data_IF_842639882090
#
_entry.id   IF_842639882090
#
_cell.length_a   1.000
_cell.length_b   1.000
_cell.length_c   1.000
_cell.angle_alpha   90.00
_cell.angle_beta   90.00
_cell.angle_gamma   90.00
#
_symmetry.space_group_name_H-M   'P 1'
#
loop_
_entity.id
_entity.type
_entity.pdbx_description
1 polymer ?
#
# COMPACT_ATOMS: atom_id res chain seq x y z
N UNK A 1 -4.71 30.71 15.26
CA UNK A 1 -5.59 30.16 13.88
C UNK A 1 -6.84 29.30 14.45
N UNK A 2 -7.38 29.05 13.62
CA UNK A 2 -8.73 27.21 14.59
C UNK A 2 -8.05 26.09 14.12
N UNK A 3 -7.82 25.37 14.23
CA UNK A 3 -6.90 23.81 14.18
C UNK A 3 -8.37 22.99 13.85
N UNK A 4 -8.33 22.61 12.53
CA UNK A 4 -9.22 21.85 12.62
C UNK A 4 -8.71 20.28 12.46
N UNK A 5 -10.07 19.08 13.14
CA UNK A 5 -9.01 18.05 13.03
C UNK A 5 -8.51 17.48 11.79
N UNK A 6 -7.75 16.67 12.30
CA UNK A 6 -6.57 16.65 10.77
C UNK A 6 -8.03 15.57 9.86
N UNK A 7 -7.82 15.59 8.97
CA UNK A 7 -8.55 14.94 7.54
C UNK A 7 -8.36 13.43 7.38
N UNK A 8 -6.65 13.41 7.08
CA UNK A 8 -6.20 12.63 6.90
C UNK A 8 -5.22 11.88 7.85
N UNK A 9 -5.07 10.58 7.68
CA UNK A 9 -4.60 9.63 8.67
C UNK A 9 -3.29 8.97 7.84
N UNK A 10 -2.19 9.33 7.74
CA UNK A 10 -1.19 8.36 7.04
C UNK A 10 -0.18 7.47 8.58
N UNK A 11 -0.86 6.09 7.95
CA UNK A 11 -0.32 5.34 8.38
C UNK A 11 1.07 4.37 7.89
N UNK A 12 2.11 4.44 8.62
CA UNK A 12 3.32 3.94 8.65
C UNK A 12 4.15 2.71 9.17
N UNK A 13 3.40 1.36 8.97
CA UNK A 13 4.22 0.46 9.45
C UNK A 13 5.21 0.24 9.09
N UNK A 14 6.26 0.32 9.97
CA UNK A 14 7.98 -0.38 9.92
C UNK A 14 8.40 -1.24 11.17
N UNK A 15 9.27 -2.18 10.71
CA UNK A 15 9.90 -3.32 11.47
C UNK A 15 11.22 -3.24 10.52
N UNK A 16 12.44 -2.79 10.64
CA UNK A 16 13.94 -2.90 11.25
C UNK A 16 14.11 -1.85 9.60
N UNK A 17 13.74 -0.48 9.65
CA UNK A 17 13.52 0.47 8.52
C UNK A 17 14.06 1.78 8.63
N UNK A 18 15.07 1.32 9.74
CA UNK A 18 16.17 2.59 10.11
C UNK A 18 16.29 3.47 8.47
N UNK A 19 16.27 2.98 7.57
CA UNK A 19 17.72 3.75 6.27
C UNK A 19 16.74 4.45 5.65
N UNK A 20 15.12 4.02 5.57
CA UNK A 20 14.19 4.41 4.36
C UNK A 20 12.99 5.27 5.76
N UNK A 21 12.35 5.07 7.04
CA UNK A 21 11.45 5.32 7.87
C UNK A 21 11.46 6.87 8.02
N UNK A 22 12.35 7.73 7.75
CA UNK A 22 12.67 8.81 7.67
C UNK A 22 11.98 9.77 6.72
N UNK A 23 12.27 9.48 5.70
CA UNK A 23 11.80 9.80 4.20
C UNK A 23 11.04 9.43 3.99
N UNK A 24 10.13 8.38 4.30
CA UNK A 24 9.07 8.33 4.28
C UNK A 24 7.77 9.05 5.15
N UNK A 25 8.01 9.46 6.45
CA UNK A 25 7.62 10.16 7.21
C UNK A 25 8.09 11.51 6.65
N UNK A 26 9.01 12.44 6.37
CA UNK A 26 8.89 13.26 6.03
C UNK A 26 8.06 13.81 4.18
N UNK A 27 8.51 12.76 3.62
CA UNK A 27 7.03 12.82 2.30
C UNK A 27 5.86 13.15 2.74
N UNK A 28 5.36 12.93 3.44
CA UNK A 28 4.05 13.11 4.19
C UNK A 28 4.54 14.41 5.03
N UNK A 29 5.02 14.59 5.65
CA UNK A 29 4.77 15.99 6.27
C UNK A 29 5.04 17.56 5.48
N UNK A 30 5.61 16.87 4.56
CA UNK A 30 6.04 17.86 3.42
C UNK A 30 4.98 18.25 2.12
N UNK A 31 3.42 17.44 2.46
CA UNK A 31 2.63 17.62 1.49
C UNK A 31 1.77 19.06 1.77
N UNK A 32 0.97 19.64 0.55
CA UNK A 32 0.44 20.28 0.59
C UNK A 32 -0.59 21.14 1.20
N UNK A 33 -0.99 19.91 1.70
CA UNK A 33 -2.48 19.37 2.69
C UNK A 33 -1.38 19.84 4.27
N UNK A 34 -2.55 19.93 4.66
CA UNK A 34 -1.81 20.69 6.76
C UNK A 34 -2.57 19.72 7.71
N UNK A 35 -4.06 19.50 7.22
CA UNK A 35 -4.70 19.01 8.23
C UNK A 35 -4.38 17.58 8.11
N UNK A 36 -3.43 16.91 8.27
CA UNK A 36 -3.06 15.19 8.48
C UNK A 36 -2.34 15.06 9.88
N UNK A 37 -1.91 13.83 9.78
CA UNK A 37 -1.50 13.21 11.02
C UNK A 37 -0.91 11.89 10.88
N UNK A 38 0.66 11.67 10.97
CA UNK A 38 1.33 10.61 10.64
C UNK A 38 1.26 9.38 11.74
N UNK A 39 1.12 8.35 11.61
CA UNK A 39 1.20 7.02 12.54
C UNK A 39 2.03 6.36 12.33
N UNK A 40 3.32 6.35 12.98
CA UNK A 40 4.31 5.22 12.67
C UNK A 40 4.25 4.57 13.67
N UNK A 41 4.33 2.76 13.20
CA UNK A 41 3.63 1.93 13.98
C UNK A 41 5.16 1.29 14.02
N UNK A 42 5.81 0.97 15.14
CA UNK A 42 6.94 -0.12 15.33
C UNK A 42 6.77 -1.28 15.61
N UNK A 43 6.69 -2.54 14.66
CA UNK A 43 6.42 -3.71 15.12
C UNK A 43 8.08 -4.61 15.39
N UNK A 44 8.17 -4.35 16.73
CA UNK A 44 9.13 -4.50 17.15
C UNK A 44 10.96 -4.77 16.75
N UNK A 45 11.02 -3.35 15.92
CA UNK A 45 12.44 -3.57 15.26
C UNK A 45 13.60 -3.67 16.05
N UNK A 46 14.96 -3.76 15.79
CA UNK A 46 15.89 -4.53 16.45
C UNK A 46 17.33 -3.71 15.90
N UNK A 47 16.86 -3.22 15.07
CA UNK A 47 18.01 -2.10 13.88
C UNK A 47 17.86 -0.78 14.80
N UNK A 48 18.74 0.27 14.26
CA UNK A 48 18.55 1.75 14.86
C UNK A 48 16.75 2.54 14.40
N UNK A 49 16.16 1.86 14.07
CA UNK A 49 14.68 2.42 13.87
C UNK A 49 14.42 3.32 14.84
N UNK A 50 14.46 2.63 16.00
CA UNK A 50 14.04 3.86 17.33
C UNK A 50 14.53 4.59 17.08
N UNK A 51 15.38 4.82 17.53
CA UNK A 51 16.16 5.95 16.83
C UNK A 51 16.13 7.16 15.80
N UNK A 52 15.79 6.52 14.63
CA UNK A 52 15.20 7.50 13.48
C UNK A 52 13.79 7.65 13.94
N UNK A 53 13.02 7.12 14.67
CA UNK A 53 11.58 7.31 15.18
C UNK A 53 12.00 8.44 15.90
N UNK A 54 12.92 8.63 17.22
CA UNK A 54 12.90 9.53 17.86
C UNK A 54 13.05 10.53 17.32
N UNK A 55 13.77 11.50 16.74
CA UNK A 55 14.20 12.33 16.09
C UNK A 55 13.00 13.10 15.09
N UNK A 56 11.78 12.01 14.62
CA UNK A 56 10.56 12.48 14.42
C UNK A 56 9.77 13.28 15.03
N UNK A 57 9.86 12.64 16.25
CA UNK A 57 8.55 12.56 17.05
C UNK A 57 8.73 14.39 17.72
N UNK A 58 9.17 14.96 17.37
CA UNK A 58 9.03 16.60 17.58
C UNK A 58 7.98 17.11 16.63
N UNK A 59 8.08 16.25 15.55
CA UNK A 59 6.74 17.17 14.74
C UNK A 59 5.17 16.89 15.49
N UNK A 60 4.61 17.39 16.17
CA UNK A 60 3.32 17.39 16.31
C UNK A 60 2.68 16.75 15.68
N UNK A 61 2.24 16.62 14.20
CA UNK A 61 1.19 15.92 13.87
C UNK A 61 2.31 14.03 13.31
N UNK A 62 3.22 14.03 14.27
CA UNK A 62 3.83 12.47 13.82
C UNK A 62 3.49 12.18 15.82
N UNK A 63 3.02 10.69 15.60
CA UNK A 63 2.72 9.79 16.35
C UNK A 63 3.00 8.30 16.49
N UNK A 64 4.14 8.21 17.27
CA UNK A 64 4.54 6.92 17.06
C UNK A 64 4.30 5.72 18.43
N UNK A 65 4.30 4.72 17.84
CA UNK A 65 3.36 3.57 18.50
C UNK A 65 4.64 2.02 18.17
N UNK A 66 5.12 1.86 19.51
CA UNK A 66 5.92 0.57 19.52
C UNK A 66 5.04 -0.37 19.90
N UNK A 67 4.39 -1.64 19.03
CA UNK A 67 4.30 -2.41 19.27
C UNK A 67 4.73 -3.18 20.80
N UNK A 68 3.31 -4.22 21.50
CA UNK A 68 4.01 -4.45 22.51
C UNK A 68 4.46 -6.32 22.62
N UNK A 69 4.22 -6.83 21.23
CA UNK A 69 4.80 -8.04 20.87
C UNK A 69 5.05 -7.92 19.16
N UNK A 70 6.01 -8.99 19.07
CA UNK A 70 6.00 -9.37 17.57
C UNK A 70 4.91 -9.46 16.65
N UNK A 71 3.99 -8.42 15.88
CA UNK A 71 2.92 -9.47 15.01
C UNK A 71 3.13 -9.61 13.64
N UNK A 72 2.51 -10.27 13.18
CA UNK A 72 3.03 -10.84 11.48
C UNK A 72 2.43 -9.88 10.81
N UNK A 73 2.83 -9.94 9.57
CA UNK A 73 2.14 -8.28 8.91
C UNK A 73 1.06 -7.98 8.58
N UNK A 74 0.02 -9.04 8.32
CA UNK A 74 -1.27 -8.89 8.68
C UNK A 74 -1.68 -8.35 9.92
N UNK A 75 -1.47 -8.96 10.97
CA UNK A 75 -1.65 -8.37 12.34
C UNK A 75 -1.34 -6.77 12.43
N UNK A 76 0.03 -6.84 12.71
CA UNK A 76 0.38 -4.94 12.34
C UNK A 76 -0.25 -4.05 11.35
N UNK A 77 -0.71 -4.59 10.24
CA UNK A 77 -1.33 -3.55 9.63
C UNK A 77 -2.85 -3.28 10.38
N UNK A 78 -3.41 -4.44 10.37
CA UNK A 78 -4.82 -4.40 11.49
C UNK A 78 -4.68 -3.49 12.58
N UNK A 79 -3.54 -3.58 13.18
CA UNK A 79 -2.92 -3.04 14.58
C UNK A 79 -3.06 -1.50 13.86
N UNK A 80 -2.70 -1.14 13.09
CA UNK A 80 -2.33 0.30 12.39
C UNK A 80 -4.01 0.26 11.80
N UNK A 81 -4.90 -0.37 10.96
CA UNK A 81 -6.28 0.25 10.21
C UNK A 81 -6.83 1.22 12.01
N UNK A 82 -6.94 0.06 12.91
CA UNK A 82 -7.46 0.38 14.29
C UNK A 82 -7.36 2.21 14.71
N UNK A 83 -6.07 2.78 14.41
CA UNK A 83 -5.56 3.81 14.51
C UNK A 83 -6.55 4.91 13.82
N UNK A 84 -7.00 4.80 12.82
CA UNK A 84 -7.73 5.41 11.93
C UNK A 84 -9.17 6.26 12.34
N UNK A 85 -9.09 7.15 12.68
CA UNK A 85 -10.02 8.26 13.07
C UNK A 85 -10.25 9.49 12.18
N UNK A 86 -9.29 9.69 11.26
CA UNK A 86 -10.14 10.67 10.03
C UNK A 86 -10.66 10.10 8.96
N UNK A 87 -11.39 10.83 8.56
CA UNK A 87 -12.35 10.60 7.05
C UNK A 87 -11.60 10.08 6.41
N UNK A 88 -10.52 10.33 5.81
CA UNK A 88 -9.87 9.59 5.02
C UNK A 88 -8.28 9.20 5.26
N UNK A 89 -7.40 8.20 5.03
CA UNK A 89 -6.38 7.33 5.77
C UNK A 89 -5.78 6.94 4.06
N UNK A 90 -4.49 6.53 4.55
CA UNK A 90 -3.13 5.45 3.63
C UNK A 90 -2.46 4.99 4.32
N UNK A 91 -2.32 3.95 4.23
CA UNK A 91 -1.33 2.88 4.49
C UNK A 91 0.06 2.64 3.53
N UNK A 92 1.45 3.79 3.85
CA UNK A 92 2.24 3.73 3.56
C UNK A 92 3.41 3.18 3.58
N UNK A 93 3.85 1.93 2.66
CA UNK A 93 5.17 1.42 3.32
C UNK A 93 6.40 2.14 4.07
N UNK A 94 6.97 1.56 5.29
CA UNK A 94 7.85 2.81 5.92
C UNK A 94 8.81 3.02 4.41
N UNK A 95 9.29 1.97 3.72
CA UNK A 95 10.41 1.60 2.32
C UNK A 95 9.87 2.77 1.08
N UNK A 96 8.70 3.36 1.21
CA UNK A 96 8.15 4.04 0.24
C UNK A 96 8.27 5.57 0.05
N UNK A 97 7.52 6.35 -0.27
CA UNK A 97 7.40 7.57 -0.29
C UNK A 97 6.76 8.20 -1.36
N UNK A 98 6.19 9.24 -0.97
CA UNK A 98 5.05 10.47 -1.30
C UNK A 98 6.37 10.81 -2.73
N UNK A 99 5.87 10.79 -4.30
CA UNK A 99 6.66 11.08 -5.10
C UNK A 99 6.73 12.58 -5.55
N UNK A 100 5.13 13.32 -4.93
CA UNK A 100 4.39 14.75 -5.37
C UNK A 100 4.16 15.70 -3.99
N UNK A 101 4.80 16.62 -3.89
CA UNK A 101 3.87 17.60 -2.78
C UNK A 101 3.13 17.81 -2.63
N UNK A 102 2.02 17.27 -3.66
CA UNK A 102 0.13 17.41 -4.16
C UNK A 102 -0.72 15.85 -4.11
N UNK A 103 0.85 15.17 -3.84
CA UNK A 103 0.28 13.80 -4.14
C UNK A 103 -1.63 13.08 -2.82
N UNK A 104 -1.43 14.00 -1.62
CA UNK A 104 -2.30 13.44 -0.88
C UNK A 104 -3.71 14.77 -1.25
N UNK A 105 -3.37 15.68 -1.19
CA UNK A 105 -4.20 16.55 -2.36
C UNK A 105 -4.92 16.45 -3.42
N UNK A 106 -3.99 15.75 -4.15
CA UNK A 106 -5.00 15.19 -5.60
C UNK A 106 -6.14 14.24 -4.69
N UNK A 107 -5.64 13.06 -3.96
CA UNK A 107 -6.90 11.90 -3.61
C UNK A 107 -7.67 12.28 -2.85
N UNK A 108 -7.49 13.52 -1.99
CA UNK A 108 -8.81 14.41 -1.23
C UNK A 108 -9.35 14.96 -2.15
N UNK A 109 -8.95 15.62 -2.90
CA UNK A 109 -9.87 16.58 -3.86
C UNK A 109 -10.74 15.90 -4.58
N UNK A 110 -10.40 14.46 -5.11
CA UNK A 110 -11.31 13.25 -5.83
C UNK A 110 -12.56 12.84 -5.02
N UNK A 111 -11.70 12.31 -3.43
CA UNK A 111 -12.62 11.79 -2.56
C UNK A 111 -13.59 12.77 -2.04
N UNK A 112 -13.65 14.08 -2.00
CA UNK A 112 -14.27 15.17 -1.84
C UNK A 112 -15.27 15.59 -2.99
N UNK A 113 -14.98 16.00 -4.46
CA UNK A 113 -15.69 16.00 -5.45
C UNK A 113 -16.56 14.85 -5.83
N UNK A 114 -16.50 13.49 -5.35
CA UNK A 114 -16.94 12.44 -5.55
C UNK A 114 -17.73 11.52 -4.17
N UNK A 115 -18.57 11.62 -3.31
CA UNK A 115 -18.65 10.83 -2.24
C UNK A 115 -18.93 9.37 -2.46
N UNK A 116 -19.44 8.72 -3.94
CA UNK A 116 -18.99 7.69 -3.82
C UNK A 116 -18.38 6.67 -4.12
N UNK A 117 -16.95 7.29 -4.16
CA UNK A 117 -15.76 7.18 -4.05
C UNK A 117 -15.47 6.77 -3.12
N UNK A 118 -14.86 5.41 -2.85
CA UNK A 118 -14.15 4.71 -1.65
C UNK A 118 -12.46 4.93 -1.59
N UNK A 119 -11.87 4.20 -2.56
CA UNK A 119 -10.80 4.99 -2.94
C UNK A 119 -9.97 5.15 -3.76
N UNK A 120 -8.96 5.86 -3.74
CA UNK A 120 -7.98 6.88 -5.10
C UNK A 120 -6.87 6.01 -5.24
N UNK A 121 -6.80 5.36 -6.45
CA UNK A 121 -5.29 5.07 -7.05
C UNK A 121 -4.54 5.75 -7.77
N UNK A 122 -3.16 5.17 -7.72
CA UNK A 122 -2.59 6.38 -8.93
C UNK A 122 -1.51 5.56 -9.63
N UNK A 123 -0.85 6.75 -10.71
CA UNK A 123 0.59 5.12 -11.06
C UNK A 123 1.80 5.25 -9.74
N UNK A 124 2.57 4.04 -10.33
CA UNK A 124 3.47 4.14 -9.32
C UNK A 124 5.01 4.29 -10.28
N UNK A 125 5.88 5.33 -9.36
CA UNK A 125 7.60 5.02 -9.91
C UNK A 125 8.02 4.16 -8.84
N UNK A 126 8.90 3.26 -9.63
CA UNK A 126 9.54 2.57 -8.71
C UNK A 126 11.24 2.80 -9.28
N UNK A 127 11.54 2.57 -8.01
CA UNK A 127 13.05 3.41 -7.18
C UNK A 127 13.85 2.39 -7.15
N UNK A 128 15.46 2.38 -7.04
CA UNK A 128 16.14 1.46 -6.54
C UNK A 128 16.22 2.29 -4.58
N UNK A 129 17.43 1.73 -4.27
CA UNK A 129 17.75 2.33 -2.65
C UNK A 129 18.15 3.58 -2.73
N UNK A 130 19.03 3.54 -4.09
CA UNK A 130 19.60 5.47 -3.94
C UNK A 130 18.49 6.40 -4.13
N UNK A 131 17.06 6.13 -4.70
CA UNK A 131 16.13 7.02 -5.56
C UNK A 131 15.83 6.79 -6.93
N UNK A 132 16.96 6.60 -7.76
CA UNK A 132 17.05 5.94 -9.14
C UNK A 132 15.89 5.44 -9.38
N UNK A 133 15.51 5.97 -10.73
CA UNK A 133 14.28 5.68 -11.25
C UNK A 133 14.54 4.43 -11.81
N UNK A 134 14.11 3.61 -11.50
CA UNK A 134 14.04 1.82 -12.50
C UNK A 134 12.74 1.80 -13.49
N UNK A 135 11.49 2.06 -13.17
CA UNK A 135 10.59 2.61 -14.26
C UNK A 135 9.30 3.11 -13.61
N UNK A 136 7.98 3.29 -14.18
CA UNK A 136 6.81 3.74 -14.13
C UNK A 136 5.85 2.72 -14.24
N UNK A 137 5.11 2.49 -13.22
CA UNK A 137 4.00 1.64 -13.61
C UNK A 137 2.64 2.54 -13.78
N UNK A 138 2.19 2.75 -15.39
CA UNK A 138 0.69 3.13 -15.97
C UNK A 138 0.50 2.17 -15.73
N UNK A 139 -1.03 2.50 -14.99
CA UNK A 139 -2.29 1.91 -15.53
C UNK A 139 -3.07 1.61 -16.58
N UNK A 140 -2.76 2.90 -17.61
CA UNK A 140 -3.67 3.07 -18.74
C UNK A 140 -4.81 3.28 -18.43
N UNK A 141 -5.25 4.00 -17.09
CA UNK A 141 -6.70 4.40 -16.54
C UNK A 141 -6.87 5.51 -16.33
N UNK A 142 -7.85 6.55 -16.56
CA UNK A 142 -8.20 7.78 -15.81
C UNK A 142 -9.60 7.69 -15.34
N UNK A 143 -10.16 7.96 -13.94
CA UNK A 143 -11.07 8.15 -13.55
C UNK A 143 -11.72 7.13 -13.14
N UNK A 144 -13.28 6.55 -12.57
CA UNK A 144 -13.77 5.33 -11.83
C UNK A 144 -13.21 3.82 -13.56
N UNK A 145 -12.92 2.92 -12.62
CA UNK A 145 -13.04 1.83 -13.20
C UNK A 145 -13.59 0.26 -11.88
N UNK A 146 -13.82 -0.48 -12.72
CA UNK A 146 -14.32 -1.42 -12.28
C UNK A 146 -13.59 -2.33 -11.25
N UNK A 147 -13.74 -2.55 -9.92
CA UNK A 147 -13.32 -3.38 -9.08
C UNK A 147 -13.37 -4.64 -9.45
N UNK A 148 -14.66 -5.71 -9.49
CA UNK A 148 -14.50 -6.87 -9.74
C UNK A 148 -13.97 -7.30 -10.78
N UNK A 149 -13.56 -6.46 -12.20
CA UNK A 149 -13.00 -6.76 -13.42
C UNK A 149 -11.50 -6.25 -13.29
N UNK A 150 -11.25 -5.71 -12.25
CA UNK A 150 -9.96 -5.88 -11.85
C UNK A 150 -9.23 -6.74 -10.80
N UNK A 151 -9.85 -7.15 -9.76
CA UNK A 151 -9.90 -8.53 -8.65
C UNK A 151 -9.92 -9.68 -9.81
N UNK A 152 -10.82 -9.86 -10.64
CA UNK A 152 -10.35 -11.14 -11.85
C UNK A 152 -9.43 -10.59 -12.29
N UNK A 153 -8.68 -10.04 -12.99
CA UNK A 153 -7.44 -9.79 -13.80
C UNK A 153 -6.74 -9.92 -12.44
N UNK A 154 -6.29 -9.64 -11.22
CA UNK A 154 -5.37 -9.40 -10.54
C UNK A 154 -5.29 -10.63 -10.27
N UNK A 155 -6.37 -11.72 -10.01
CA UNK A 155 -6.55 -13.44 -9.74
C UNK A 155 -5.36 -14.08 -10.67
N UNK A 156 -6.62 -13.90 -12.15
CA UNK A 156 -5.43 -14.39 -13.40
C UNK A 156 -4.47 -13.80 -13.94
N UNK A 157 -3.40 -12.71 -13.22
CA UNK A 157 -2.48 -11.85 -13.34
C UNK A 157 -1.53 -13.04 -12.44
N UNK A 158 -2.11 -13.15 -11.15
CA UNK A 158 -1.10 -13.92 -10.20
C UNK A 158 -0.53 -12.68 -9.36
N UNK A 159 -0.52 -11.09 -9.33
CA UNK A 159 -0.44 -10.24 -8.80
C UNK A 159 -1.73 -9.17 -8.87
N UNK A 160 -1.22 -8.52 -7.90
CA UNK A 160 -1.70 -6.72 -7.58
C UNK A 160 -2.34 -6.19 -8.92
N UNK A 161 -3.39 -5.72 -9.51
CA UNK A 161 -3.88 -5.18 -10.75
C UNK A 161 -3.98 -3.37 -10.07
N UNK A 162 -4.90 -3.62 -8.65
CA UNK A 162 -4.85 -2.10 -8.47
C UNK A 162 -4.30 -1.44 -8.15
N UNK A 163 -2.88 -1.03 -7.99
CA UNK A 163 -1.96 -0.52 -7.36
C UNK A 163 -1.73 -0.37 -5.96
N UNK A 164 -1.14 0.40 -5.95
CA UNK A 164 -1.12 0.81 -4.31
C UNK A 164 -2.14 2.32 -3.87
N UNK A 165 -3.28 2.36 -2.83
CA UNK A 165 -4.26 3.18 -3.10
C UNK A 165 -3.33 4.51 -2.32
N UNK A 166 -3.60 5.69 -2.93
CA UNK A 166 -3.40 7.03 -2.86
C UNK A 166 -4.10 7.56 -1.03
N UNK A 167 -5.23 7.28 -1.50
CA UNK A 167 -5.99 7.17 -0.13
C UNK A 167 -7.70 7.02 -0.09
N UNK A 168 -8.07 6.51 0.46
CA UNK A 168 -8.76 5.22 1.20
C UNK A 168 -10.04 5.90 2.28
N UNK A 169 -10.84 6.30 1.60
CA UNK A 169 -12.34 6.63 2.76
C UNK A 169 -12.22 5.64 4.20
N UNK A 170 -12.13 6.01 5.03
CA UNK A 170 -12.10 5.47 6.29
C UNK A 170 -13.63 4.42 6.82
N UNK A 171 -14.51 5.25 6.26
CA UNK A 171 -16.17 4.35 6.67
C UNK A 171 -16.29 2.65 5.51
N UNK A 172 -15.59 2.70 4.06
CA UNK A 172 -15.23 2.06 3.14
C UNK A 172 -14.62 0.59 3.98
N UNK A 173 -13.54 0.83 5.02
CA UNK A 173 -12.87 -0.01 5.36
C UNK A 173 -13.32 -0.78 7.09
N UNK A 174 -13.97 0.15 7.27
CA UNK A 174 -14.30 -0.22 8.91
C UNK A 174 -15.53 -1.53 9.01
N UNK A 175 -14.68 -2.26 9.83
CA UNK A 175 -14.89 -3.89 9.89
C UNK A 175 -13.95 -4.41 9.23
N UNK A 176 -13.69 -3.77 8.01
CA UNK A 176 -12.42 -5.00 7.26
C UNK A 176 -10.97 -5.27 8.08
N UNK A 177 -10.62 -6.49 7.37
CA UNK A 177 -9.35 -6.62 8.28
C UNK A 177 -8.96 -7.58 7.01
N UNK A 178 -7.00 -6.94 7.53
CA UNK A 178 -6.35 -8.03 6.57
C UNK A 178 -5.94 -9.30 7.12
N UNK A 179 -6.58 -10.46 5.98
CA UNK A 179 -6.80 -11.61 6.36
C UNK A 179 -5.29 -12.56 6.73
N UNK A 180 -4.67 -12.90 7.54
CA UNK A 180 -3.97 -13.57 7.93
C UNK A 180 -3.26 -14.89 7.03
N UNK A 181 -4.43 -15.45 6.35
CA UNK A 181 -4.13 -16.50 5.62
C UNK A 181 -3.25 -15.91 4.24
N UNK A 182 -3.72 -14.51 3.89
CA UNK A 182 -3.48 -14.20 2.36
C UNK A 182 -2.00 -12.58 2.90
N UNK A 183 -0.87 -13.74 3.42
CA UNK A 183 0.05 -12.05 3.64
C UNK A 183 0.82 -11.71 2.76
N UNK A 184 0.51 -12.14 1.61
CA UNK A 184 1.04 -11.43 0.79
C UNK A 184 0.03 -10.76 -0.52
N UNK A 185 -0.94 -10.77 -0.67
CA UNK A 185 -2.11 -10.16 -1.77
C UNK A 185 -3.55 -9.51 -0.83
N UNK A 186 -3.28 -9.42 0.96
CA UNK A 186 -4.22 -8.99 1.63
C UNK A 186 -4.65 -7.68 0.78
N UNK A 187 -3.75 -6.59 0.22
CA UNK A 187 -3.58 -5.53 -0.42
C UNK A 187 -4.91 -5.86 -1.50
N UNK A 188 -5.27 -7.03 -2.27
CA UNK A 188 -6.34 -6.96 -3.36
C UNK A 188 -7.55 -7.58 -2.59
N UNK A 189 -7.49 -8.46 -1.75
CA UNK A 189 -8.53 -8.73 -1.00
C UNK A 189 -9.31 -7.61 0.00
N UNK A 190 -8.37 -6.66 0.21
CA UNK A 190 -9.05 -5.39 0.71
C UNK A 190 -9.66 -4.55 0.27
N UNK A 191 -8.75 -4.42 -1.09
CA UNK A 191 -9.46 -3.29 -2.04
C UNK A 191 -10.83 -4.23 -2.68
N UNK A 192 -10.90 -4.71 -3.26
CA UNK A 192 -12.30 -6.20 -3.43
C UNK A 192 -13.66 -4.95 -2.42
N UNK A 193 -12.73 -5.84 -1.45
CA UNK A 193 -13.68 -5.70 0.22
C UNK A 193 -14.55 -4.47 0.41
N UNK A 194 -13.42 -3.46 0.35
CA UNK A 194 -13.65 -1.84 0.58
C UNK A 194 -14.16 -1.00 -0.62
N UNK A 195 -14.45 -1.78 -1.57
CA UNK A 195 -15.25 -1.11 -2.94
C UNK A 195 -16.51 -1.53 -2.69
N UNK A 196 -17.30 -2.54 -1.78
CA UNK A 196 -18.11 -2.90 -1.64
C UNK A 196 -19.30 -1.27 -1.54
N UNK A 197 -20.08 -1.48 -1.94
CA UNK A 197 -20.92 0.33 -2.19
C UNK A 197 -20.34 1.30 -2.50
N UNK A 198 -19.00 1.37 -3.40
CA UNK A 198 -18.60 2.39 -3.82
C UNK A 198 -17.99 2.08 -5.08
N UNK A 199 -17.67 3.35 -5.33
CA UNK A 199 -16.66 3.29 -6.72
C UNK A 199 -14.97 3.41 -6.30
N UNK A 200 -14.24 3.09 -7.07
CA UNK A 200 -12.51 3.37 -7.22
C UNK A 200 -12.37 4.25 -8.26
N UNK A 201 -11.52 5.10 -7.93
CA UNK A 201 -10.73 6.05 -8.96
C UNK A 201 -9.77 5.99 -9.08
N UNK A 202 -9.10 5.90 -10.83
CA UNK A 202 -7.31 6.14 -10.87
C UNK A 202 -7.09 7.46 -11.05
N UNK A 203 -6.16 8.52 -10.74
CA UNK A 203 -5.23 9.51 -11.09
C UNK A 203 -4.18 9.24 -11.80
N UNK A 204 -4.11 9.59 -13.55
CA UNK A 204 -2.91 9.01 -14.18
C UNK A 204 -1.31 9.98 -13.77
N UNK A 205 -1.21 9.78 -12.54
CA UNK A 205 -0.36 10.85 -11.91
C UNK A 205 0.58 9.48 -11.35
N UNK A 206 1.96 9.45 -11.16
CA UNK A 206 2.89 8.80 -10.60
C UNK A 206 3.13 9.62 -9.42
N UNK A 207 2.42 9.04 -8.02
CA UNK A 207 2.61 10.13 -6.88
C UNK A 207 2.93 9.38 -6.15
N UNK A 208 3.13 8.07 -5.95
CA UNK A 208 4.05 6.97 -4.70
C UNK A 208 5.19 6.52 -5.56
N UNK A 209 5.82 6.89 -5.02
CA UNK A 209 7.28 6.12 -5.29
C UNK A 209 7.67 4.61 -4.40
N UNK A 210 7.29 3.54 -5.00
CA UNK A 210 7.29 2.11 -4.72
C UNK A 210 9.53 1.83 -5.03
N UNK A 211 9.71 1.44 -3.37
CA UNK A 211 10.92 1.24 -3.67
C UNK A 211 11.39 0.09 -4.06
N UNK A 212 12.63 -0.32 -4.13
CA UNK A 212 13.17 -1.57 -4.57
C UNK A 212 14.81 -2.15 -3.99
N UNK A 213 14.39 -2.82 -2.95
CA UNK A 213 16.09 -2.93 -2.12
C UNK A 213 16.10 -3.99 -1.43
N UNK A 214 17.15 -5.01 -0.85
CA UNK A 214 17.31 -6.36 -0.91
C UNK A 214 16.31 -6.81 0.17
N UNK A 215 16.06 -6.07 0.95
CA UNK A 215 15.38 -6.39 2.12
C UNK A 215 13.73 -6.22 1.58
N UNK A 216 13.48 -5.92 0.57
CA UNK A 216 12.04 -5.81 0.83
C UNK A 216 10.71 -7.44 1.06
N UNK A 217 10.22 -6.94 1.42
CA UNK A 217 9.22 -8.28 1.59
C UNK A 217 8.92 -9.16 0.38
N UNK A 218 8.63 -8.98 -0.57
CA UNK A 218 8.46 -9.07 -1.74
C UNK A 218 8.87 -9.90 -2.16
N UNK A 219 10.39 -9.99 -1.84
CA UNK A 219 11.18 -11.35 -2.09
C UNK A 219 10.83 -12.48 -0.93
N UNK A 220 10.42 -12.39 -0.25
CA UNK A 220 9.88 -13.17 0.41
C UNK A 220 8.47 -14.65 -0.25
N UNK A 221 8.58 -13.93 -0.98
CA UNK A 221 6.98 -14.00 -1.91
C UNK A 221 6.68 -15.07 -3.00
N UNK A 222 7.58 -15.83 -3.57
CA UNK A 222 7.68 -16.62 -4.57
C UNK A 222 7.04 -17.47 -4.67
N UNK A 223 6.40 -17.95 -3.41
CA UNK A 223 5.43 -19.57 -3.44
C UNK A 223 4.26 -18.44 -2.45
N UNK A 224 3.05 -19.69 -2.46
CA UNK A 224 1.64 -19.18 -2.15
C UNK A 224 0.87 -18.54 -2.83
N UNK A 225 1.51 -17.39 -3.56
CA UNK A 225 0.31 -16.13 -4.05
C UNK A 225 -0.22 -16.94 -5.14
N UNK A 226 -0.64 -18.09 -5.74
CA UNK A 226 -1.43 -18.64 -6.40
C UNK A 226 -2.59 -19.58 -5.69
N UNK A 227 -2.16 -19.63 -4.46
CA UNK A 227 -3.43 -20.47 -3.85
C UNK A 227 -3.91 -19.45 -2.94
N UNK A 228 -3.09 -18.05 -2.78
CA UNK A 228 -3.92 -16.98 -1.62
C UNK A 228 -4.94 -16.75 -2.92
N UNK A 229 -4.41 -16.31 -4.25
CA UNK A 229 -5.37 -15.74 -5.14
C UNK A 229 -6.78 -16.60 -5.48
N UNK A 230 -6.51 -17.76 -5.26
CA UNK A 230 -7.79 -18.83 -5.04
C UNK A 230 -8.47 -18.60 -4.11
N UNK A 231 -8.05 -18.47 -3.06
CA UNK A 231 -8.50 -17.89 -1.51
C UNK A 231 -9.37 -16.84 -1.90
N UNK A 232 -9.19 -15.64 -2.43
CA UNK A 232 -9.59 -14.26 -2.77
C UNK A 232 -10.92 -14.45 -4.03
N UNK A 233 -10.50 -15.26 -4.40
CA UNK A 233 -11.62 -15.67 -6.11
C UNK A 233 -12.82 -16.54 -5.06
N UNK A 234 -12.50 -17.45 -4.32
CA UNK A 234 -13.83 -18.25 -3.53
C UNK A 234 -14.33 -17.33 -2.61
N UNK A 235 -13.57 -16.23 -1.82
CA UNK A 235 -13.96 -15.30 -0.93
C UNK A 235 -15.29 -14.40 -1.93
N UNK A 236 -14.64 -13.72 -2.76
CA UNK A 236 -15.41 -12.55 -3.66
C UNK A 236 -16.16 -13.42 -4.75
N UNK A 237 -16.49 -14.15 -4.48
CA UNK A 237 -17.72 -15.41 -5.63
C UNK A 237 -16.89 -14.81 -7.03
N UNK A 238 -15.40 -14.79 -7.21
CA UNK A 238 -14.86 -14.40 -8.46
C UNK A 238 -14.92 -16.50 -9.19
N UNK A 239 -15.47 -16.31 -10.32
CA UNK A 239 -15.25 -17.77 -10.85
C UNK A 239 -14.04 -17.85 -11.99
N UNK A 240 -13.92 -18.72 -11.59
CA UNK A 240 -12.66 -19.12 -12.23
C UNK A 240 -13.13 -21.08 -12.98
N UNK A 241 -12.89 -20.91 -14.96
CA UNK A 241 -13.09 -22.34 -14.94
C UNK A 241 -11.31 -22.84 -14.97
N UNK A 242 -11.40 -24.13 -15.49
CA UNK A 242 -10.24 -25.03 -15.59
C UNK A 242 -8.98 -24.26 -15.80
N UNK A 243 -9.42 -23.98 -17.46
CA UNK A 243 -8.55 -22.98 -18.13
C UNK A 243 -7.69 -21.68 -17.59
N UNK A 244 -8.50 -20.47 -16.51
CA UNK A 244 -8.48 -19.73 -15.82
C UNK A 244 -7.53 -19.84 -14.63
N UNK A 245 -7.58 -21.57 -14.00
CA UNK A 245 -6.62 -21.74 -13.08
C UNK A 245 -5.24 -22.59 -13.73
N UNK A 246 -5.19 -22.85 -14.33
CA UNK A 246 -3.58 -23.08 -14.89
C UNK A 246 -3.61 -21.41 -15.83
N UNK A 247 -4.31 -20.69 -16.44
CA UNK A 247 -3.45 -19.52 -16.57
C UNK A 247 -2.84 -18.56 -15.67
N UNK A 248 -3.83 -18.68 -14.24
CA UNK A 248 -3.33 -17.98 -13.35
C UNK A 248 -2.08 -18.61 -12.31
N UNK A 249 -1.96 -19.97 -12.67
CA UNK A 249 -0.74 -20.34 -12.03
C UNK A 249 0.42 -20.29 -12.88
N UNK A 250 0.16 -20.29 -14.40
CA UNK A 250 1.37 -19.70 -15.10
C UNK A 250 2.10 -18.52 -14.71
N UNK A 251 0.88 -17.17 -15.06
CA UNK A 251 1.86 -16.41 -14.82
C UNK A 251 1.68 -16.04 -13.83
N UNK A 252 1.43 -16.58 -12.14
CA UNK A 252 1.99 -16.38 -10.93
C UNK A 252 3.70 -16.60 -11.03
N UNK A 253 4.09 -17.89 -12.06
CA UNK A 253 5.33 -18.47 -12.41
C UNK A 253 6.36 -17.40 -12.74
N UNK A 254 5.58 -16.72 -13.78
CA UNK A 254 5.94 -15.55 -14.79
C UNK A 254 6.52 -14.46 -13.61
N UNK A 255 5.72 -14.33 -13.04
CA UNK A 255 5.71 -13.04 -12.21
C UNK A 255 6.87 -12.92 -11.18
N UNK A 256 6.93 -14.28 -10.55
CA UNK A 256 7.86 -14.92 -9.36
C UNK A 256 9.07 -15.26 -10.35
N UNK A 257 9.24 -15.78 -11.79
CA UNK A 257 10.32 -15.08 -12.09
C UNK A 257 10.70 -13.91 -12.41
N UNK A 258 10.37 -13.00 -13.30
CA UNK A 258 10.44 -11.70 -12.83
C UNK A 258 11.05 -10.90 -12.16
N UNK A 259 10.33 -11.40 -10.93
CA UNK A 259 11.34 -10.53 -9.48
C UNK A 259 12.65 -11.01 -9.28
N UNK A 260 12.76 -12.36 -9.85
CA UNK A 260 13.92 -12.65 -9.46
C UNK A 260 14.98 -11.80 -10.35
N UNK A 261 14.95 -12.05 -11.40
CA UNK A 261 15.18 -11.37 -12.26
C UNK A 261 15.68 -10.00 -11.82
N UNK A 262 14.58 -9.17 -11.05
CA UNK A 262 15.28 -7.96 -10.82
C UNK A 262 15.73 -8.02 -9.79
N UNK A 263 15.28 -8.59 -8.64
CA UNK A 263 15.76 -8.86 -7.59
C UNK A 263 17.71 -9.08 -7.88
N UNK A 264 18.33 -10.08 -8.87
CA UNK A 264 19.45 -9.91 -9.42
C UNK A 264 20.37 -8.72 -10.13
N UNK A 265 19.20 -8.11 -11.02
CA UNK A 265 19.70 -6.65 -11.69
C UNK A 265 20.12 -5.90 -10.02
N UNK A 266 19.22 -5.38 -9.47
CA UNK A 266 18.85 -4.83 -7.91
C UNK A 266 20.65 -5.36 -7.14
N UNK A 267 21.07 -6.50 -7.07
CA UNK A 267 22.28 -6.51 -6.72
C UNK A 267 23.23 -6.44 -6.60
N UNK A 268 23.40 -6.65 -8.51
CA UNK A 268 24.73 -5.98 -9.40
C UNK A 268 25.08 -4.93 -9.44
N UNK A 269 23.72 -3.70 -9.46
CA UNK A 269 24.17 -2.32 -9.41
C UNK A 269 24.37 -2.21 -8.14
N UNK A 270 24.55 -2.67 -7.11
CA UNK A 270 25.33 -2.29 -5.90
C UNK A 270 26.59 -2.06 -5.72
#
# INVERSE_FOLDING_TARGET
MKQYPPQITVLIPVRNGADFVEEAVRSVLEQSVVDLRVVVSDNQSTDRTPEALQRLASDPRVSIVRQAALLSMAGHFNNCLARVETEFYMLLCHDDYLASRDALRTGRDVLLAQPDVNAVYCDILYVDASRRRIATRRFRRNGRFDVLTTGRSSVLAGRNLFGIPLLIRARAVRGLTYDEALPYVGDVDLAIAGAAGGAVFHVPQALIANRYHAQNATWGVLTGVSRQMRLIAAKHGIFLSAFDRLRAALNTCLTAFAKLLLRAYIQIRR
#
